data_IF_888426082284
#
_entry.id   IF_888426082284
#
_cell.length_a   1.000
_cell.length_b   1.000
_cell.length_c   1.000
_cell.angle_alpha   90.00
_cell.angle_beta   90.00
_cell.angle_gamma   90.00
#
_symmetry.space_group_name_H-M   'P 1'
#
loop_
_entity.id
_entity.type
_entity.pdbx_description
1 polymer ?
#
# COMPACT_ATOMS: atom_id res chain seq x y z
N UNK A 1 3.89 -26.91 1.11
CA UNK A 1 2.81 -26.10 2.09
C UNK A 1 2.71 -24.71 1.10
N UNK A 2 1.56 -24.41 0.63
CA UNK A 2 0.83 -23.26 -0.04
C UNK A 2 0.75 -22.24 1.22
N UNK A 3 1.65 -21.60 0.96
CA UNK A 3 1.51 -20.10 1.37
C UNK A 3 0.46 -19.37 0.89
N UNK A 4 -0.72 -18.93 1.75
CA UNK A 4 -1.92 -18.39 1.13
C UNK A 4 -1.20 -17.34 0.40
N UNK A 5 -1.11 -16.78 -0.24
CA UNK A 5 -0.95 -15.33 -0.81
C UNK A 5 -1.14 -14.39 -0.75
N UNK A 6 -1.53 -13.54 0.11
CA UNK A 6 -1.66 -12.44 0.91
C UNK A 6 -0.91 -11.33 -0.15
N UNK A 7 -1.97 -10.01 -0.38
CA UNK A 7 -1.82 -9.06 -0.74
C UNK A 7 -1.43 -8.30 0.45
N UNK A 8 -0.99 -7.07 0.56
CA UNK A 8 -1.42 -5.43 1.69
C UNK A 8 -2.27 -4.81 0.99
N UNK A 9 -3.31 -4.18 1.23
CA UNK A 9 -4.12 -2.94 1.00
C UNK A 9 -3.38 -1.77 1.78
N UNK A 10 -2.70 -0.68 1.24
CA UNK A 10 -2.91 0.64 2.35
C UNK A 10 -4.27 1.32 2.17
N UNK A 11 -4.72 1.83 2.87
CA UNK A 11 -5.47 3.06 3.04
C UNK A 11 -5.12 4.10 3.63
N UNK A 12 -5.33 5.51 2.29
CA UNK A 12 -4.37 6.65 2.88
C UNK A 12 -6.22 7.83 2.46
N UNK A 13 -6.51 8.48 3.27
CA UNK A 13 -7.53 9.28 3.61
C UNK A 13 -7.47 10.38 2.47
N UNK A 14 -8.33 10.62 1.82
CA UNK A 14 -8.61 11.47 0.63
C UNK A 14 -9.31 12.74 1.44
N UNK A 15 -9.51 13.79 0.05
CA UNK A 15 -10.49 14.60 0.77
C UNK A 15 -11.74 14.50 1.14
N UNK A 16 -11.97 13.35 0.27
CA UNK A 16 -13.49 13.09 0.66
C UNK A 16 -14.08 12.55 2.44
N UNK A 17 -13.02 11.86 3.12
CA UNK A 17 -12.99 11.48 4.32
C UNK A 17 -12.88 12.99 4.99
N UNK A 18 -12.26 14.13 4.79
CA UNK A 18 -12.26 15.27 5.77
C UNK A 18 -13.88 15.64 5.36
N UNK A 19 -14.33 16.27 4.28
CA UNK A 19 -15.32 16.34 3.59
C UNK A 19 -16.59 15.53 4.81
N UNK A 20 -16.45 14.30 4.61
CA UNK A 20 -17.79 13.33 5.45
C UNK A 20 -17.65 13.84 6.83
N UNK A 21 -16.68 13.99 7.42
CA UNK A 21 -16.10 14.41 8.96
C UNK A 21 -16.92 15.72 9.41
N UNK A 22 -16.36 16.47 8.26
CA UNK A 22 -17.11 17.72 8.34
C UNK A 22 -18.60 18.13 8.09
N UNK A 23 -19.47 17.26 7.43
CA UNK A 23 -20.73 16.62 7.61
C UNK A 23 -21.37 16.30 8.60
N UNK A 24 -20.75 15.41 9.04
CA UNK A 24 -20.90 14.91 10.39
C UNK A 24 -20.57 15.08 11.95
N UNK A 25 -19.59 15.04 11.97
CA UNK A 25 -19.56 16.46 13.07
C UNK A 25 -19.34 17.80 12.52
N UNK A 26 -19.95 18.78 12.49
CA UNK A 26 -20.12 20.18 12.06
C UNK A 26 -19.16 21.08 13.38
N UNK A 27 -18.66 20.51 14.44
CA UNK A 27 -18.41 21.18 15.37
C UNK A 27 -16.76 20.93 15.69
N UNK A 28 -16.42 19.66 15.10
CA UNK A 28 -14.91 19.53 15.34
C UNK A 28 -14.16 19.40 14.00
N UNK A 29 -13.00 20.04 14.43
CA UNK A 29 -12.27 20.97 13.23
C UNK A 29 -10.60 19.72 12.72
N UNK A 30 -11.12 18.87 11.96
CA UNK A 30 -10.37 17.73 11.17
C UNK A 30 -9.21 17.93 10.70
N UNK A 31 -7.82 17.68 11.90
CA UNK A 31 -6.63 18.52 10.68
C UNK A 31 -6.36 17.91 9.91
N UNK A 32 -6.63 17.72 8.91
CA UNK A 32 -6.52 16.82 7.43
C UNK A 32 -5.13 16.81 6.90
N UNK A 33 -4.12 18.16 7.13
CA UNK A 33 -3.57 18.81 6.62
C UNK A 33 -1.97 17.33 7.02
N UNK A 34 -2.26 17.23 8.43
CA UNK A 34 -1.55 16.38 9.37
C UNK A 34 -1.62 15.26 8.95
N UNK A 35 -2.99 14.61 8.63
CA UNK A 35 -2.69 13.04 8.36
C UNK A 35 -2.48 12.49 7.67
N UNK A 36 -2.52 13.45 6.47
CA UNK A 36 -1.77 13.51 5.33
C UNK A 36 -0.60 13.04 5.28
N UNK A 37 0.36 13.25 6.40
CA UNK A 37 1.53 12.82 6.42
C UNK A 37 2.06 11.99 7.63
N UNK A 38 0.56 11.31 7.98
CA UNK A 38 0.40 10.51 8.83
C UNK A 38 0.45 9.02 8.43
N UNK A 39 1.57 7.96 9.62
CA UNK A 39 1.80 6.48 9.02
C UNK A 39 0.15 6.29 9.18
N UNK A 40 -0.20 5.25 7.65
CA UNK A 40 -1.29 4.75 6.98
C UNK A 40 -1.27 3.16 7.62
N UNK A 41 -2.55 2.60 7.95
CA UNK A 41 -2.47 1.62 8.26
C UNK A 41 -2.87 0.61 6.90
N UNK A 42 -2.26 -0.97 7.02
CA UNK A 42 -2.14 -1.62 6.34
C UNK A 42 -2.70 -2.98 6.44
N UNK A 43 -3.29 -3.31 5.76
CA UNK A 43 -4.46 -4.51 5.88
C UNK A 43 -3.75 -5.77 5.52
N UNK A 44 -3.99 -6.85 5.84
CA UNK A 44 -3.54 -8.06 4.99
C UNK A 44 -4.81 -8.96 4.49
N UNK A 45 -5.13 -8.99 2.88
CA UNK A 45 -6.16 -9.63 2.33
C UNK A 45 -5.83 -11.10 1.59
N UNK A 46 -6.75 -11.91 1.31
CA UNK A 46 -5.92 -12.98 0.16
C UNK A 46 -5.79 -12.28 -1.03
N UNK A 47 -4.59 -12.70 -1.94
CA UNK A 47 -4.96 -12.51 -3.29
C UNK A 47 -6.01 -12.79 -4.16
N UNK A 48 -6.84 -12.47 -4.80
CA UNK A 48 -8.27 -12.50 -5.49
C UNK A 48 -7.71 -13.07 -6.77
N UNK A 49 -8.25 -13.42 -7.70
CA UNK A 49 -8.15 -13.84 -9.00
C UNK A 49 -8.42 -13.17 -9.81
N UNK A 50 -9.87 -12.21 -9.55
CA UNK A 50 -10.03 -11.16 -10.16
C UNK A 50 -10.76 -10.01 -9.31
N UNK A 51 -10.72 -8.56 -9.78
CA UNK A 51 -11.00 -7.62 -9.49
C UNK A 51 -12.75 -7.63 -8.87
N UNK A 52 -13.49 -8.16 -9.09
CA UNK A 52 -14.77 -8.74 -9.13
C UNK A 52 -14.94 -8.96 -7.16
N UNK A 53 -14.21 -10.44 -7.32
CA UNK A 53 -13.87 -11.40 -6.23
C UNK A 53 -13.05 -10.17 -5.08
N UNK A 54 -12.00 -9.38 -5.61
CA UNK A 54 -11.44 -8.20 -4.54
C UNK A 54 -12.90 -6.93 -4.15
N UNK A 55 -13.28 -7.28 -5.22
CA UNK A 55 -14.61 -5.79 -4.65
C UNK A 55 -15.31 -6.33 -3.71
N UNK A 56 -16.04 -7.64 -3.56
CA UNK A 56 -17.14 -8.37 -2.96
C UNK A 56 -16.21 -8.72 -1.38
N UNK A 57 -14.49 -8.98 -1.45
CA UNK A 57 -13.90 -9.04 -0.52
C UNK A 57 -13.88 -7.01 0.13
N UNK A 58 -13.40 -6.80 -0.01
CA UNK A 58 -13.09 -5.16 0.36
C UNK A 58 -14.83 -4.93 0.58
N UNK A 59 -16.02 -5.09 -0.05
CA UNK A 59 -17.56 -4.87 0.62
C UNK A 59 -17.60 -5.41 2.01
N UNK A 60 -17.49 -6.70 2.24
CA UNK A 60 -17.48 -7.62 2.77
C UNK A 60 -16.61 -7.06 4.50
N UNK A 61 -15.40 -6.41 3.98
CA UNK A 61 -14.65 -6.10 5.26
C UNK A 61 -14.58 -4.57 5.30
N UNK A 62 -15.26 -4.07 4.82
CA UNK A 62 -14.94 -2.24 5.22
C UNK A 62 -15.48 -2.08 6.47
N UNK A 63 -16.64 -2.55 6.93
CA UNK A 63 -17.13 -1.88 8.00
C UNK A 63 -16.49 -1.94 9.18
N UNK A 64 -15.29 -3.46 9.20
CA UNK A 64 -14.40 -3.22 9.94
C UNK A 64 -13.18 -2.42 9.88
N UNK A 65 -12.45 -2.28 8.33
CA UNK A 65 -11.94 -1.21 8.07
C UNK A 65 -11.71 0.00 8.31
N UNK A 66 -13.12 0.51 7.73
CA UNK A 66 -13.35 1.75 8.10
C UNK A 66 -13.87 2.39 9.44
N UNK A 67 -14.55 1.46 10.24
CA UNK A 67 -14.29 1.75 11.76
C UNK A 67 -12.51 1.58 12.14
N UNK A 68 -11.76 0.38 11.85
CA UNK A 68 -10.92 0.95 12.65
C UNK A 68 -9.94 2.26 12.17
N UNK A 69 -10.42 2.82 10.47
CA UNK A 69 -9.67 4.10 10.05
C UNK A 69 -9.99 5.40 11.38
N UNK A 70 -11.68 5.68 11.46
CA UNK A 70 -11.93 6.24 11.95
C UNK A 70 -12.02 6.59 13.35
N UNK A 71 -11.84 4.87 13.87
CA UNK A 71 -11.50 5.15 15.49
C UNK A 71 -9.84 5.60 15.86
N UNK A 72 -9.13 4.89 15.11
CA UNK A 72 -7.61 5.46 14.69
C UNK A 72 -7.46 7.29 14.72
N UNK A 73 -7.87 7.67 13.73
CA UNK A 73 -7.85 9.00 13.57
C UNK A 73 -8.44 10.37 14.59
N UNK A 74 -9.90 9.67 14.86
CA UNK A 74 -10.74 10.69 15.70
C UNK A 74 -10.81 10.08 17.25
N UNK A 75 -10.55 9.13 17.45
CA UNK A 75 -10.89 8.47 19.12
C UNK A 75 -11.87 7.66 18.63
N UNK A 76 -12.37 6.84 19.81
CA UNK A 76 -13.31 5.82 19.79
C UNK A 76 -15.10 6.25 19.86
N UNK A 77 -14.96 7.53 20.89
CA UNK A 77 -16.18 8.49 21.07
C UNK A 77 -16.43 9.16 20.48
N UNK A 78 -15.59 9.72 19.07
CA UNK A 78 -16.34 10.62 17.88
C UNK A 78 -16.60 9.83 16.64
N UNK A 79 -15.51 8.82 16.81
CA UNK A 79 -15.83 7.67 15.61
C UNK A 79 -17.03 6.82 15.77
N UNK A 80 -17.63 6.79 16.65
CA UNK A 80 -18.84 6.17 17.06
C UNK A 80 -20.20 6.83 16.77
N UNK A 81 -19.96 8.30 15.88
CA UNK A 81 -21.16 9.14 15.34
C UNK A 81 -20.86 8.73 14.40
N UNK A 82 -19.84 8.20 13.36
CA UNK A 82 -19.21 8.87 11.93
C UNK A 82 -20.26 7.22 11.26
N UNK A 83 -21.33 7.68 10.67
CA UNK A 83 -21.56 6.72 9.53
C UNK A 83 -21.47 6.80 8.44
N UNK A 84 -21.12 5.09 7.69
CA UNK A 84 -20.55 5.30 6.24
C UNK A 84 -20.83 4.18 5.47
N UNK A 85 -21.33 4.17 3.98
CA UNK A 85 -21.59 3.01 3.22
C UNK A 85 -20.46 2.51 2.99
N UNK A 86 -20.55 1.22 2.43
CA UNK A 86 -19.34 0.92 1.39
C UNK A 86 -18.90 2.37 -0.24
N UNK A 87 -19.48 3.01 -0.37
CA UNK A 87 -19.17 3.83 -1.64
C UNK A 87 -18.91 5.48 -1.13
N UNK A 88 -19.05 5.28 0.42
CA UNK A 88 -18.27 6.16 0.72
C UNK A 88 -17.16 6.11 1.41
N UNK A 89 -16.62 5.12 2.11
CA UNK A 89 -15.49 4.29 2.13
C UNK A 89 -14.58 4.23 0.94
N UNK A 90 -15.03 3.89 -0.14
CA UNK A 90 -14.41 4.11 -1.63
C UNK A 90 -13.91 5.53 -1.86
N UNK A 91 -14.68 5.98 -1.61
CA UNK A 91 -14.02 7.63 -1.54
C UNK A 91 -13.54 8.63 -0.67
N UNK A 92 -13.84 7.75 0.44
CA UNK A 92 -13.18 8.22 1.56
C UNK A 92 -11.33 8.03 1.76
N UNK A 93 -11.03 6.62 1.40
CA UNK A 93 -9.90 5.82 0.98
C UNK A 93 -9.54 5.82 -0.22
N UNK A 94 -7.90 6.39 -0.62
CA UNK A 94 -6.97 5.74 -1.65
C UNK A 94 -6.71 4.14 -1.07
N UNK A 95 -6.92 3.46 -1.97
CA UNK A 95 -6.15 1.99 -2.07
C UNK A 95 -4.49 1.56 -2.72
N UNK A 96 -4.11 1.30 -2.40
CA UNK A 96 -2.68 1.18 -2.56
C UNK A 96 -2.49 -0.48 -2.40
N UNK A 97 -2.41 -1.63 -3.42
CA UNK A 97 -2.00 -2.59 -3.21
C UNK A 97 -0.94 -3.42 -3.46
N UNK A 98 -0.02 -3.92 -2.22
CA UNK A 98 1.03 -4.77 -2.56
C UNK A 98 1.01 -6.00 -2.76
N UNK A 99 0.69 -6.57 -3.47
CA UNK A 99 0.65 -7.96 -4.07
C UNK A 99 2.66 -8.94 -3.93
N UNK A 100 3.16 -8.65 -3.93
CA UNK A 100 4.26 -8.47 -3.97
C UNK A 100 5.19 -8.60 -2.48
N UNK A 101 4.80 -9.53 -1.68
CA UNK A 101 5.38 -9.86 -0.26
C UNK A 101 6.56 -11.12 -0.30
N UNK A 102 7.80 -10.08 0.38
CA UNK A 102 8.94 -10.58 0.64
C UNK A 102 8.22 -10.92 2.42
N UNK A 103 7.74 -12.19 2.82
CA UNK A 103 7.81 -12.33 3.90
C UNK A 103 9.51 -12.71 4.97
N UNK A 104 9.52 -12.05 5.84
CA UNK A 104 10.76 -12.48 6.36
C UNK A 104 10.84 -13.08 7.96
N UNK A 105 9.51 -13.37 8.65
CA UNK A 105 9.19 -14.17 9.47
C UNK A 105 8.43 -15.70 8.99
N UNK A 106 8.28 -16.20 9.85
CA UNK A 106 7.71 -17.33 9.29
C UNK A 106 6.23 -17.64 9.29
N UNK A 107 5.41 -16.68 9.57
CA UNK A 107 4.06 -16.08 9.06
C UNK A 107 3.87 -14.71 8.95
N UNK A 108 2.55 -14.63 7.85
CA UNK A 108 2.50 -13.28 8.20
C UNK A 108 1.61 -12.68 9.50
N UNK A 109 0.85 -13.42 9.74
CA UNK A 109 0.39 -13.42 11.53
C UNK A 109 1.00 -12.66 12.83
N UNK A 110 2.57 -13.34 12.66
CA UNK A 110 3.82 -12.98 13.53
C UNK A 110 3.99 -11.62 13.13
N UNK A 111 3.78 -10.53 12.16
CA UNK A 111 3.88 -9.28 11.76
C UNK A 111 3.32 -8.55 12.32
N UNK A 112 3.75 -7.37 12.74
CA UNK A 112 2.82 -6.05 13.35
C UNK A 112 3.61 -4.71 12.23
N UNK A 113 4.66 -4.58 11.71
CA UNK A 113 4.78 -4.20 10.64
C UNK A 113 5.36 -4.09 9.43
N UNK A 114 5.53 -3.42 8.49
CA UNK A 114 6.30 -3.94 7.10
C UNK A 114 7.14 -2.51 6.59
N UNK A 115 7.94 -2.71 5.95
CA UNK A 115 8.66 -1.99 5.03
C UNK A 115 8.06 -1.75 3.42
N UNK A 116 8.26 -0.89 2.98
CA UNK A 116 7.90 -0.71 1.52
C UNK A 116 9.26 -0.23 0.65
N UNK A 117 9.35 -1.25 -0.02
CA UNK A 117 10.95 -0.48 -1.06
C UNK A 117 9.89 0.16 -2.56
N UNK A 118 10.21 1.41 -2.66
CA UNK A 118 9.89 1.71 -4.03
C UNK A 118 10.82 1.75 -4.58
N UNK A 119 11.15 1.63 -6.13
CA UNK A 119 12.32 2.37 -7.01
C UNK A 119 12.18 3.28 -7.31
N UNK A 120 13.01 4.63 -6.77
CA UNK A 120 12.77 6.23 -7.10
C UNK A 120 12.49 6.25 -8.89
N UNK A 121 11.85 6.60 -9.24
CA UNK A 121 11.61 7.28 -10.76
C UNK A 121 13.40 7.92 -10.67
N UNK A 122 14.31 7.36 -11.63
CA UNK A 122 15.17 8.45 -11.73
C UNK A 122 14.76 8.20 -13.43
N UNK A 123 14.19 9.18 -14.09
CA UNK A 123 14.17 9.04 -15.51
C UNK A 123 15.41 8.42 -15.89
N UNK A 124 15.02 6.83 -16.22
CA UNK A 124 16.45 6.48 -16.96
C UNK A 124 15.53 6.35 -18.22
N UNK A 125 15.95 8.11 -18.31
CA UNK A 125 15.59 8.32 -19.99
C UNK A 125 17.14 7.75 -21.41
N UNK A 126 17.65 6.65 -21.31
CA UNK A 126 17.96 5.61 -22.16
C UNK A 126 17.43 5.02 -23.00
N UNK A 127 16.98 4.92 -23.90
CA UNK A 127 16.36 4.68 -25.21
C UNK A 127 14.76 4.03 -25.51
N UNK A 128 14.73 3.92 -26.72
CA UNK A 128 12.88 4.71 -26.95
C UNK A 128 12.12 4.05 -27.15
N UNK A 129 10.65 4.40 -26.92
CA UNK A 129 9.21 4.42 -26.79
C UNK A 129 8.82 3.70 -27.77
N UNK A 130 7.97 2.78 -28.15
CA UNK A 130 7.26 2.24 -28.95
C UNK A 130 6.30 0.93 -28.37
N UNK A 131 4.95 1.17 -28.30
CA UNK A 131 3.63 1.56 -28.99
C UNK A 131 2.56 0.99 -28.30
N UNK A 132 1.63 1.70 -28.47
CA UNK A 132 -0.25 1.64 -28.58
C UNK A 132 -1.00 0.38 -28.28
N UNK A 133 -1.81 0.26 -27.57
CA UNK A 133 -3.02 0.52 -27.76
C UNK A 133 -3.92 -1.42 -27.20
N UNK A 134 -4.72 -1.83 -26.00
CA UNK A 134 -5.74 -2.48 -26.47
C UNK A 134 -6.51 -1.81 -24.78
N UNK A 135 -7.96 -1.05 -25.12
CA UNK A 135 -8.48 -0.70 -24.39
C UNK A 135 -9.25 -1.54 -23.22
N UNK A 136 -9.05 -1.08 -21.93
CA UNK A 136 -8.77 -1.73 -20.79
C UNK A 136 -9.75 -1.79 -19.75
N UNK A 137 -10.22 -2.89 -18.90
CA UNK A 137 -11.16 -2.24 -17.85
C UNK A 137 -10.91 -1.44 -17.09
N UNK A 138 -9.53 -0.65 -17.12
CA UNK A 138 -9.21 0.34 -16.55
C UNK A 138 -10.05 1.69 -16.55
N UNK A 139 -10.53 1.86 -17.86
CA UNK A 139 -11.36 2.96 -18.58
C UNK A 139 -12.73 2.87 -17.66
N UNK A 140 -13.45 1.91 -17.08
CA UNK A 140 -14.83 1.84 -16.31
C UNK A 140 -14.28 2.20 -15.23
N UNK A 141 -13.03 1.84 -14.44
CA UNK A 141 -12.53 2.09 -12.73
C UNK A 141 -11.81 3.70 -13.40
N UNK A 142 -11.77 4.20 -14.40
CA UNK A 142 -11.03 5.51 -14.62
C UNK A 142 -12.47 6.69 -14.33
N UNK A 143 -13.40 6.41 -14.67
CA UNK A 143 -14.59 7.29 -14.96
C UNK A 143 -15.00 7.13 -12.95
N UNK A 144 -14.74 6.52 -12.41
CA UNK A 144 -14.87 6.41 -11.09
C UNK A 144 -13.65 7.45 -10.86
N UNK A 145 -13.37 8.17 -10.05
CA UNK A 145 -12.06 8.88 -9.46
C UNK A 145 -11.89 8.40 -8.43
N UNK A 146 -11.75 7.45 -8.10
CA UNK A 146 -10.48 6.37 -7.16
C UNK A 146 -9.42 6.55 -7.79
N UNK A 147 -8.15 6.84 -7.10
CA UNK A 147 -6.91 7.22 -7.03
C UNK A 147 -6.51 5.95 -8.09
N UNK A 148 -5.59 5.90 -9.07
CA UNK A 148 -5.17 4.72 -9.56
C UNK A 148 -4.91 3.94 -8.59
N UNK A 149 -4.85 2.56 -8.58
CA UNK A 149 -4.71 1.28 -7.83
C UNK A 149 -2.90 1.12 -8.02
N UNK A 150 -1.98 1.36 -7.50
CA UNK A 150 -0.37 1.48 -7.49
C UNK A 150 -0.16 0.17 -7.60
N UNK A 151 -0.09 -0.74 -8.57
CA UNK A 151 0.18 -2.20 -8.55
C UNK A 151 2.04 -2.09 -8.66
N UNK A 152 2.27 -3.34 -8.09
CA UNK A 152 4.08 -3.21 -8.31
C UNK A 152 4.90 -2.82 -7.59
N UNK A 153 5.04 -2.94 -6.30
CA UNK A 153 6.05 -2.41 -5.76
C UNK A 153 6.17 -3.79 -4.71
N UNK A 154 7.82 -3.58 -4.07
CA UNK A 154 7.97 -4.73 -2.97
C UNK A 154 8.12 -4.52 -1.83
N UNK A 155 7.19 -5.14 -1.05
CA UNK A 155 6.88 -5.10 0.34
C UNK A 155 7.75 -6.14 1.10
N UNK A 156 8.26 -5.61 2.50
CA UNK A 156 9.03 -6.58 2.97
C UNK A 156 8.43 -6.84 4.55
N UNK A 157 7.95 -7.82 5.03
CA UNK A 157 6.98 -7.71 6.37
C UNK A 157 8.06 -8.53 7.24
N UNK A 158 8.25 -7.47 8.06
CA UNK A 158 8.92 -7.95 9.60
C UNK A 158 8.60 -7.64 10.59
N UNK A 159 8.35 -7.71 12.09
CA UNK A 159 8.20 -7.33 13.12
C UNK A 159 9.85 -6.55 13.62
N UNK A 160 9.75 -5.34 13.59
CA UNK A 160 10.97 -4.51 14.56
C UNK A 160 10.70 -4.07 15.29
N UNK A 161 11.60 -4.49 16.61
CA UNK A 161 11.39 -3.33 17.42
C UNK A 161 12.13 -1.88 17.46
N UNK A 162 12.90 -1.46 16.99
CA UNK A 162 13.91 -0.56 16.44
C UNK A 162 14.51 -0.15 15.21
N UNK A 163 14.52 0.83 14.92
CA UNK A 163 14.61 1.40 13.28
C UNK A 163 15.81 1.20 12.97
N UNK A 164 16.79 0.79 13.67
CA UNK A 164 18.69 0.35 13.86
C UNK A 164 18.02 -0.61 12.92
N UNK A 165 16.92 -1.71 13.21
CA UNK A 165 17.18 -3.25 12.98
C UNK A 165 16.59 -3.34 11.32
N UNK A 166 16.09 -2.01 10.62
CA UNK A 166 16.03 -2.26 9.23
C UNK A 166 17.30 -1.81 8.30
N UNK A 167 18.24 -1.91 9.05
CA UNK A 167 19.75 -1.58 7.79
C UNK A 167 20.27 -2.85 8.03
N UNK A 168 20.34 -4.10 8.62
CA UNK A 168 21.10 -5.19 8.37
C UNK A 168 19.70 -6.31 7.46
N UNK A 169 18.46 -5.78 7.86
CA UNK A 169 17.65 -6.22 6.62
C UNK A 169 17.44 -6.04 5.54
N UNK A 170 17.74 -4.60 5.03
CA UNK A 170 17.90 -4.21 3.75
C UNK A 170 18.90 -4.81 3.02
N UNK A 171 20.42 -4.77 4.00
CA UNK A 171 21.33 -5.63 3.27
C UNK A 171 20.95 -6.76 3.53
N UNK A 172 20.39 -7.70 3.80
CA UNK A 172 20.06 -8.90 3.40
C UNK A 172 18.87 -9.17 2.12
N UNK A 173 18.11 -8.19 2.01
CA UNK A 173 17.57 -8.64 1.09
C UNK A 173 17.38 -7.60 -0.42
N UNK A 174 18.64 -7.13 -0.56
CA UNK A 174 19.00 -5.60 -1.13
C UNK A 174 18.61 -6.67 -2.67
N UNK A 175 19.41 -7.81 -2.46
CA UNK A 175 19.73 -8.79 -3.93
C UNK A 175 18.18 -9.10 -4.17
N UNK A 176 17.71 -10.16 -3.19
CA UNK A 176 16.31 -10.49 -3.67
C UNK A 176 15.68 -9.14 -4.19
N UNK A 177 15.08 -8.10 -3.78
CA UNK A 177 14.58 -7.18 -4.16
C UNK A 177 14.87 -6.65 -5.44
N UNK A 178 15.84 -6.55 -5.78
CA UNK A 178 16.42 -6.02 -7.14
C UNK A 178 16.40 -6.80 -7.73
N UNK A 179 16.71 -8.15 -7.93
CA UNK A 179 16.13 -9.46 -8.63
C UNK A 179 14.46 -9.26 -9.24
N UNK A 180 13.81 -9.29 -8.30
CA UNK A 180 12.75 -8.97 -8.35
C UNK A 180 11.62 -7.89 -9.22
N UNK A 181 12.57 -6.71 -8.86
CA UNK A 181 12.16 -5.03 -9.60
C UNK A 181 12.59 -5.23 -11.14
N UNK A 182 14.15 -6.12 -11.10
CA UNK A 182 14.87 -5.99 -12.47
C UNK A 182 13.62 -7.16 -13.17
N UNK A 183 12.77 -8.22 -12.48
CA UNK A 183 12.62 -9.04 -13.29
C UNK A 183 10.68 -8.14 -13.74
N UNK A 184 10.16 -7.36 -13.45
CA UNK A 184 9.35 -6.59 -13.83
C UNK A 184 9.83 -5.71 -14.79
N UNK A 185 10.55 -4.94 -14.97
CA UNK A 185 11.32 -4.20 -15.76
C UNK A 185 12.50 -4.61 -17.25
N UNK A 186 12.33 -5.69 -17.27
CA UNK A 186 13.26 -6.57 -17.97
C UNK A 186 12.57 -6.25 -19.26
N UNK A 187 11.60 -5.99 -19.63
CA UNK A 187 11.20 -5.90 -20.85
C UNK A 187 11.50 -4.76 -21.64
N UNK A 188 11.84 -3.76 -20.41
CA UNK A 188 12.33 -2.10 -21.13
C UNK A 188 13.84 -1.72 -20.69
N UNK A 189 14.89 -2.36 -19.79
CA UNK A 189 15.77 -2.13 -19.88
C UNK A 189 17.23 -3.50 -19.85
N UNK A 190 17.70 -2.67 -20.25
CA UNK A 190 19.39 -3.45 -20.83
C UNK A 190 19.74 -3.62 -19.77
N UNK A 191 19.95 -2.82 -18.60
CA UNK A 191 21.21 -2.86 -17.66
C UNK A 191 20.66 -2.29 -15.99
N UNK A 192 20.63 -2.83 -15.15
CA UNK A 192 20.04 -1.87 -13.88
C UNK A 192 22.02 -2.24 -13.74
N UNK A 193 22.11 -1.22 -12.14
CA UNK A 193 23.39 -1.36 -11.77
C UNK A 193 23.59 -2.18 -10.44
N UNK A 194 24.82 -3.33 -10.19
CA UNK A 194 25.11 -3.93 -9.66
C UNK A 194 24.91 -3.49 -7.89
N UNK A 195 24.21 -3.22 -7.41
CA UNK A 195 23.94 -3.15 -6.09
C UNK A 195 24.98 -3.59 -5.48
N UNK A 196 26.09 -3.28 -4.74
CA UNK A 196 26.83 -3.82 -3.80
C UNK A 196 26.98 -3.46 -2.47
N UNK A 197 25.89 -1.91 -2.07
CA UNK A 197 26.22 -1.16 -1.14
C UNK A 197 24.69 -1.08 -0.85
N UNK A 198 24.45 -0.67 0.52
CA UNK A 198 23.14 -0.29 1.31
C UNK A 198 23.02 1.44 0.72
N UNK A 199 24.09 1.91 0.60
CA UNK A 199 24.14 3.85 0.14
C UNK A 199 23.96 3.80 -1.19
N UNK A 200 24.21 2.49 -2.59
CA UNK A 200 23.76 2.34 -3.71
C UNK A 200 22.53 1.87 -3.81
N UNK A 201 21.28 1.12 -1.98
CA UNK A 201 20.37 1.26 -2.92
C UNK A 201 19.45 2.19 -2.36
N UNK A 202 20.01 2.89 -1.48
CA UNK A 202 18.88 3.83 -1.27
C UNK A 202 19.08 5.31 -2.42
N UNK A 203 20.00 5.14 -3.19
CA UNK A 203 20.10 5.88 -4.99
C UNK A 203 19.40 5.61 -5.01
N UNK A 204 18.92 4.25 -5.47
CA UNK A 204 17.38 3.74 -6.36
C UNK A 204 16.63 3.27 -6.06
N UNK A 205 16.02 2.96 -4.01
CA UNK A 205 14.95 2.43 -4.02
C UNK A 205 14.61 3.59 -2.70
N UNK A 206 13.49 4.19 -2.82
CA UNK A 206 12.88 4.39 -1.35
C UNK A 206 12.69 3.39 -0.33
N UNK A 207 12.79 3.80 0.70
CA UNK A 207 12.14 3.13 1.67
C UNK A 207 11.13 3.78 2.42
N UNK A 208 9.68 3.50 2.68
CA UNK A 208 8.88 3.98 3.52
C UNK A 208 8.50 2.90 4.85
N UNK A 209 8.08 2.98 5.81
CA UNK A 209 8.09 2.51 6.59
C UNK A 209 6.62 2.58 7.46
N UNK A 210 6.10 1.44 7.49
CA UNK A 210 4.76 1.15 8.30
C UNK A 210 4.66 0.27 9.45
N UNK A 211 4.13 0.96 10.72
CA UNK A 211 4.20 0.87 11.84
C UNK A 211 3.04 -0.31 12.09
N UNK A 212 2.25 0.01 11.37
CA UNK A 212 0.54 -0.65 11.63
C UNK A 212 0.50 -1.73 10.38
N UNK A 213 0.33 -3.44 10.26
CA UNK A 213 -0.42 -4.54 9.87
C UNK A 213 -1.21 -4.89 10.77
N UNK A 214 -2.30 -4.66 10.26
CA UNK A 214 -3.88 -5.72 10.76
C UNK A 214 -4.29 -6.62 9.67
N UNK A 215 -4.05 -7.75 10.26
CA UNK A 215 -5.04 -9.01 9.69
C UNK A 215 -6.47 -9.11 9.93
N UNK A 216 -6.74 -9.38 8.37
CA UNK A 216 -8.48 -9.56 8.66
C UNK A 216 -9.00 -10.99 8.19
N UNK A 217 -7.85 -12.23 8.11
CA UNK A 217 -7.75 -13.47 8.47
C UNK A 217 -7.79 -14.08 9.01
#
# INVERSE_FOLDING_TARGET
>A
MSQTQSCIIVLKPTSFFAALIAEQLPDFNYPYEVELNADNTAYTIPVCDNDEVLLEHLERLFPFMFRHEVTRLLGKELAAKIEADFLDFLYCFKFEMHEQTVLTEASLNECHQWVHVKPRVIDLDWMPATTDDQIDVKDFLQTLQCSPVTWGETVLVKSFDKLSDLRPLMQRYCRPILKNELMKKAAQIIQWPTMTSLQMFHRYFAVEVHTQLVHLH
#
